data_IF_508738504803
#
_entry.id   IF_508738504803
#
_cell.length_a   1.000
_cell.length_b   1.000
_cell.length_c   1.000
_cell.angle_alpha   90.00
_cell.angle_beta   90.00
_cell.angle_gamma   90.00
#
_symmetry.space_group_name_H-M   'P 1'
#
loop_
_entity.id
_entity.type
_entity.pdbx_description
1 polymer ?
#
# COMPACT_ATOMS: atom_id res chain seq x y z
N UNK A 1 7.23 -22.47 -0.52
CA UNK A 1 5.80 -21.98 -1.03
C UNK A 1 5.04 -21.57 0.32
N UNK A 2 5.23 -21.91 1.37
CA UNK A 2 4.93 -21.81 2.54
C UNK A 2 5.37 -20.22 2.99
N UNK A 3 7.01 -21.20 2.76
CA UNK A 3 7.96 -19.74 3.31
C UNK A 3 7.53 -18.22 2.57
N UNK A 4 6.82 -18.02 1.48
CA UNK A 4 6.28 -17.24 0.65
C UNK A 4 4.65 -16.21 1.08
N UNK A 5 4.48 -17.16 2.16
CA UNK A 5 2.33 -17.04 2.14
C UNK A 5 1.74 -16.76 0.48
N UNK A 6 2.09 -17.88 -0.03
CA UNK A 6 1.45 -17.84 -1.23
C UNK A 6 0.14 -19.05 -1.16
N UNK A 7 -0.92 -19.50 -1.88
CA UNK A 7 -1.54 -20.25 -1.78
C UNK A 7 -1.70 -20.94 -3.10
N UNK A 8 -0.76 -22.26 -3.29
CA UNK A 8 -1.46 -22.68 -4.35
C UNK A 8 -2.21 -23.85 -4.68
N UNK A 9 -3.47 -23.64 -4.50
CA UNK A 9 -4.33 -24.41 -4.37
C UNK A 9 -5.02 -22.90 -5.38
N UNK A 10 -4.81 -22.02 -5.03
CA UNK A 10 -5.87 -20.79 -5.95
C UNK A 10 -5.12 -20.39 -7.02
N UNK A 11 -3.91 -21.16 -7.36
CA UNK A 11 -3.19 -20.71 -8.86
C UNK A 11 -2.10 -19.76 -9.07
N UNK A 12 -2.91 -18.72 -9.50
CA UNK A 12 -2.30 -17.40 -9.91
C UNK A 12 -2.87 -16.17 -8.36
N UNK A 13 -2.25 -15.62 -7.57
CA UNK A 13 -2.60 -14.45 -6.95
C UNK A 13 -2.49 -12.89 -7.58
N UNK A 14 -3.03 -12.19 -7.42
CA UNK A 14 -3.25 -10.75 -7.80
C UNK A 14 -3.49 -10.06 -6.79
N UNK A 15 -2.84 -8.96 -6.54
CA UNK A 15 -2.99 -7.98 -5.95
C UNK A 15 -2.41 -6.52 -6.16
N UNK A 16 -2.58 -5.57 -4.95
CA UNK A 16 -1.99 -4.22 -4.86
C UNK A 16 -0.53 -4.11 -4.05
N UNK A 17 -0.10 -3.16 -4.63
CA UNK A 17 1.49 -2.83 -3.74
C UNK A 17 1.81 -1.24 -4.06
N UNK A 18 2.26 -0.84 -2.43
CA UNK A 18 2.41 0.60 -2.30
C UNK A 18 3.55 0.51 -1.12
N UNK A 19 4.61 1.67 -1.46
CA UNK A 19 5.45 1.64 -0.81
C UNK A 19 4.55 3.05 0.16
N UNK A 20 3.67 3.59 0.24
CA UNK A 20 3.35 4.47 0.92
C UNK A 20 3.83 6.12 0.65
N UNK A 21 4.01 6.25 -0.69
CA UNK A 21 4.20 7.42 -1.38
C UNK A 21 3.09 8.74 -0.70
N UNK A 22 3.73 9.72 -0.57
CA UNK A 22 3.38 10.72 0.03
C UNK A 22 3.86 11.86 0.06
N UNK A 23 2.90 12.26 -1.80
CA UNK A 23 3.59 13.60 -2.72
C UNK A 23 2.60 14.03 -3.16
N UNK A 24 3.25 14.91 -3.75
CA UNK A 24 2.59 16.00 -4.41
C UNK A 24 1.55 15.98 -5.37
N UNK A 25 0.08 16.19 -4.85
CA UNK A 25 -0.98 15.87 -6.21
C UNK A 25 -0.32 16.84 -7.86
N UNK A 26 0.24 15.89 -8.70
CA UNK A 26 0.27 16.40 -9.79
C UNK A 26 -0.52 17.57 -10.22
N UNK A 27 -1.84 17.49 -10.25
CA UNK A 27 -3.17 18.12 -11.21
C UNK A 27 -3.21 19.53 -10.17
N UNK A 28 -3.22 19.76 -8.85
CA UNK A 28 -3.58 20.83 -8.26
C UNK A 28 -2.17 21.52 -7.16
N UNK A 29 -0.82 20.41 -7.23
CA UNK A 29 -0.15 20.86 -5.89
C UNK A 29 -0.36 20.76 -4.17
N UNK A 30 -1.55 20.42 -4.56
CA UNK A 30 -2.01 19.40 -2.96
C UNK A 30 -1.16 18.82 -2.25
N UNK A 31 -0.87 19.21 -1.04
CA UNK A 31 -0.46 17.66 -0.25
C UNK A 31 -1.42 17.48 1.24
N UNK A 32 -1.81 16.41 1.02
CA UNK A 32 -2.67 15.92 2.15
C UNK A 32 -1.53 15.70 3.14
N UNK A 33 -2.54 15.34 4.83
CA UNK A 33 -1.39 15.26 6.24
C UNK A 33 -1.06 13.52 6.12
N UNK A 34 0.22 12.93 6.76
CA UNK A 34 0.71 11.88 6.69
C UNK A 34 -0.56 10.66 7.31
N UNK A 35 -1.42 11.19 8.18
CA UNK A 35 -2.77 10.57 8.82
C UNK A 35 -3.41 10.17 7.47
N UNK A 36 -3.71 11.32 6.60
CA UNK A 36 -4.85 11.20 5.89
C UNK A 36 -4.49 9.64 4.88
N UNK A 37 -3.14 10.23 4.42
CA UNK A 37 -2.54 9.01 3.79
C UNK A 37 -2.73 7.68 4.26
N UNK A 38 -2.15 7.70 5.46
CA UNK A 38 -2.22 6.21 6.33
C UNK A 38 -4.01 5.96 5.93
N UNK A 39 -5.10 6.51 6.60
CA UNK A 39 -6.23 6.32 6.36
C UNK A 39 -6.30 6.13 4.65
N UNK A 40 -5.93 6.63 4.00
CA UNK A 40 -6.28 6.15 2.46
C UNK A 40 -5.66 4.70 2.41
N UNK A 41 -4.53 4.62 2.47
CA UNK A 41 -3.72 3.32 2.63
C UNK A 41 -4.78 2.07 3.11
N UNK A 42 -5.26 2.11 4.44
CA UNK A 42 -5.85 1.39 5.01
C UNK A 42 -7.44 1.09 4.15
N UNK A 43 -7.79 2.51 4.08
CA UNK A 43 -9.13 1.98 2.78
C UNK A 43 -9.09 1.34 1.82
N UNK A 44 -8.05 1.74 1.43
CA UNK A 44 -7.62 1.21 -0.45
C UNK A 44 -7.45 -0.75 0.27
N UNK A 45 -6.65 -0.83 1.30
CA UNK A 45 -6.35 -2.06 1.57
C UNK A 45 -7.97 -2.94 1.62
N UNK A 46 -9.03 -2.12 2.44
CA UNK A 46 -10.28 -2.34 2.53
C UNK A 46 -10.99 -2.82 1.49
N UNK A 47 -10.55 -2.19 0.50
CA UNK A 47 -12.14 -2.15 -1.04
C UNK A 47 -10.86 -3.30 -1.70
N UNK A 48 -9.81 -3.52 -1.05
CA UNK A 48 -9.07 -4.80 -2.63
C UNK A 48 -9.27 -6.01 -1.48
N UNK A 49 -9.37 -6.56 -0.52
CA UNK A 49 -10.34 -7.01 0.66
C UNK A 49 -12.01 -7.67 -0.45
N UNK A 50 -12.36 -6.75 0.04
CA UNK A 50 -13.61 -6.81 -0.99
C UNK A 50 -14.08 -6.94 -2.12
N UNK A 51 -13.16 -6.41 -2.97
CA UNK A 51 -12.90 -7.00 -4.16
C UNK A 51 -12.44 -8.22 -4.36
N UNK A 52 -11.73 -9.03 -3.69
CA UNK A 52 -11.46 -10.38 -3.53
C UNK A 52 -10.13 -10.32 -3.99
N UNK A 53 -9.18 -9.47 -4.10
CA UNK A 53 -7.82 -9.08 -4.55
C UNK A 53 -7.43 -10.23 -3.17
N UNK A 54 -5.78 -11.06 -3.92
CA UNK A 54 -5.53 -12.10 -2.92
C UNK A 54 -4.34 -11.25 -2.10
N UNK A 55 -4.26 -10.38 -2.67
CA UNK A 55 -2.56 -9.37 -1.84
C UNK A 55 -2.71 -7.92 -2.02
N UNK A 56 -2.73 -7.87 -0.44
CA UNK A 56 -2.54 -6.03 -0.22
C UNK A 56 -0.70 -5.83 0.27
N UNK A 57 0.00 -5.42 -0.33
CA UNK A 57 1.24 -5.57 0.18
C UNK A 57 1.62 -3.60 0.23
N UNK A 58 2.34 -3.56 1.92
CA UNK A 58 2.98 -2.31 1.86
C UNK A 58 4.39 -2.29 2.20
N UNK A 59 5.14 -1.69 1.45
CA UNK A 59 6.32 -1.34 1.25
C UNK A 59 6.85 -0.31 2.25
N UNK A 60 8.44 -0.38 2.47
CA UNK A 60 9.31 0.40 3.66
C UNK A 60 9.89 1.22 2.54
N UNK A 61 10.45 2.46 2.88
CA UNK A 61 11.10 3.44 2.30
C UNK A 61 11.57 4.06 3.82
N UNK A 62 13.53 4.58 3.23
CA UNK A 62 14.06 5.65 3.89
C UNK A 62 14.56 6.54 3.17
N UNK A 63 13.14 7.49 2.39
CA UNK A 63 13.52 8.13 1.78
C UNK A 63 12.28 9.39 2.40
N UNK A 64 12.24 10.62 2.20
CA UNK A 64 11.50 11.96 1.95
C UNK A 64 10.28 11.69 1.26
N UNK A 65 9.25 11.57 1.57
CA UNK A 65 7.79 11.57 0.82
C UNK A 65 6.95 10.43 1.17
N UNK A 66 7.41 9.85 2.22
CA UNK A 66 6.72 8.05 1.94
C UNK A 66 6.35 8.49 3.28
N UNK A 67 4.64 7.72 3.72
CA UNK A 67 4.19 7.39 5.52
C UNK A 67 4.73 6.44 5.49
N UNK A 68 5.21 5.30 5.00
CA UNK A 68 5.53 3.83 5.40
C UNK A 68 7.13 3.70 5.00
N UNK A 69 7.42 4.99 6.37
CA UNK A 69 9.21 5.29 6.32
C UNK A 69 8.74 4.39 7.58
N UNK A 70 10.53 3.78 7.82
CA UNK A 70 11.42 4.10 9.39
C UNK A 70 12.16 4.75 9.27
N UNK A 71 11.76 5.60 9.75
CA UNK A 71 13.41 6.93 10.31
C UNK A 71 13.12 7.18 11.87
N UNK A 72 14.01 7.10 12.83
CA UNK A 72 13.94 7.40 13.98
C UNK A 72 13.15 9.04 14.39
#
# INVERSE_FOLDING_TARGET
MEKYRMNTSKGMEFGLYSIGDHVLNPHNGEKISAEQRIHELIKTAKLADEAGLDVFAVGESHQTHFTTQAHT
#
